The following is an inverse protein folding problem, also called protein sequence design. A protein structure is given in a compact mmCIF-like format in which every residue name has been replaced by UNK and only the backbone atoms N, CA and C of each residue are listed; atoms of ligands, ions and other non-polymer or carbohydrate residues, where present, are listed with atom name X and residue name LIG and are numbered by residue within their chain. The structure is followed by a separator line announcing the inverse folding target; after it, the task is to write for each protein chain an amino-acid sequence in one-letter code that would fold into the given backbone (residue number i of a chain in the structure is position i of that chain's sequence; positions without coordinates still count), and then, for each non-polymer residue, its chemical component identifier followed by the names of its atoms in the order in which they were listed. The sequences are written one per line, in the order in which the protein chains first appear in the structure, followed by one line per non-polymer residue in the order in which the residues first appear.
data_IF_617461638361
#
_entry.id   IF_617461638361
#
_cell.length_a   1.000
_cell.length_b   1.000
_cell.length_c   1.000
_cell.angle_alpha   90.00
_cell.angle_beta   90.00
_cell.angle_gamma   90.00
#
_symmetry.space_group_name_H-M   'P 1'
#
loop_
_entity.id
_entity.type
_entity.pdbx_description
1 polymer ?
#
# COMPACT_ATOMS: atom_id res chain seq x y z
N UNK A 1 33.53 -11.57 -4.65
CA UNK A 1 35.09 -10.82 -3.55
C UNK A 1 34.63 -10.94 -2.40
N UNK A 2 35.08 -11.85 -1.23
CA UNK A 2 34.44 -11.65 -0.15
C UNK A 2 35.07 -9.93 0.77
N UNK A 3 34.31 -9.79 2.09
CA UNK A 3 34.55 -8.44 2.14
C UNK A 3 36.06 -8.07 3.14
N UNK A 4 36.61 -9.34 3.39
CA UNK A 4 38.06 -9.50 4.06
C UNK A 4 38.82 -9.32 2.47
N UNK A 5 38.56 -9.29 1.50
CA UNK A 5 39.41 -9.28 0.16
C UNK A 5 39.37 -7.66 -0.35
N UNK A 6 38.35 -7.56 -0.11
CA UNK A 6 38.12 -5.70 -0.35
C UNK A 6 38.74 -4.94 0.57
N UNK A 7 39.04 -5.31 1.92
CA UNK A 7 39.64 -4.47 2.54
C UNK A 7 41.16 -4.05 2.84
N UNK A 8 41.47 -5.25 2.23
CA UNK A 8 43.46 -5.72 1.71
C UNK A 8 43.25 -4.86 0.65
N UNK A 9 41.99 -4.50 -0.43
CA UNK A 9 42.66 -4.13 -1.51
C UNK A 9 42.23 -2.45 -1.25
N UNK A 10 42.55 -2.03 -0.14
CA UNK A 10 41.85 -0.76 0.17
C UNK A 10 40.63 -0.06 0.27
N UNK A 11 39.73 -1.13 0.36
CA UNK A 11 38.42 -0.75 0.06
C UNK A 11 37.51 -1.02 -1.30
N UNK A 12 36.11 -0.45 -1.27
CA UNK A 12 35.55 -0.95 -2.20
C UNK A 12 36.00 0.21 -3.81
N UNK A 13 36.16 1.23 -3.37
CA UNK A 13 36.98 1.99 -4.67
C UNK A 13 37.51 2.15 -4.75
N UNK A 14 38.80 1.43 -4.21
CA UNK A 14 40.42 0.91 -4.65
C UNK A 14 40.25 -0.35 -5.62
N UNK A 15 39.24 -0.81 -4.90
CA UNK A 15 39.21 -2.77 -5.47
C UNK A 15 38.64 -2.33 -7.09
N UNK A 16 37.07 -1.44 -7.21
CA UNK A 16 37.00 -1.25 -8.01
C UNK A 16 37.60 -0.47 -8.99
N UNK A 17 38.51 0.47 -9.05
CA UNK A 17 39.57 1.45 -9.59
C UNK A 17 40.77 0.31 -10.28
N UNK A 18 40.59 -1.36 -9.85
CA UNK A 18 41.49 -2.25 -10.17
C UNK A 18 40.93 -3.36 -10.88
N UNK A 19 39.73 -3.16 -10.69
CA UNK A 19 38.45 -4.65 -11.04
C UNK A 19 37.85 -4.26 -11.84
N UNK A 20 37.30 -3.09 -11.79
CA UNK A 20 35.96 -2.61 -12.50
C UNK A 20 36.24 -2.47 -14.16
N UNK A 21 35.56 -3.31 -15.02
CA UNK A 21 35.31 -2.36 -16.23
C UNK A 21 34.42 -1.34 -16.34
N UNK A 22 34.53 -0.45 -16.55
CA UNK A 22 33.95 0.76 -17.16
C UNK A 22 33.00 0.44 -18.03
N UNK A 23 32.00 0.57 -17.98
CA UNK A 23 30.59 0.63 -18.97
C UNK A 23 29.94 1.90 -19.65
N UNK A 24 29.85 1.85 -20.83
CA UNK A 24 29.07 2.40 -21.67
C UNK A 24 28.04 2.72 -21.19
N UNK A 25 27.16 3.55 -19.99
CA UNK A 25 26.06 3.84 -20.07
C UNK A 25 25.10 4.45 -21.29
N UNK A 26 23.75 3.89 -21.81
CA UNK A 26 22.79 3.81 -22.71
C UNK A 26 21.97 4.91 -22.50
N UNK A 27 21.47 6.03 -23.10
CA UNK A 27 20.34 6.83 -22.92
C UNK A 27 19.07 6.19 -22.43
N UNK A 28 18.16 6.27 -21.64
CA UNK A 28 17.32 5.56 -20.63
C UNK A 28 16.35 5.23 -21.73
N UNK A 29 16.50 5.58 -23.19
CA UNK A 29 15.51 5.17 -24.09
C UNK A 29 15.93 4.51 -24.65
N UNK A 30 17.27 3.85 -24.94
CA UNK A 30 18.01 3.28 -25.82
C UNK A 30 17.15 2.06 -25.90
N UNK A 31 16.86 0.82 -25.17
CA UNK A 31 15.62 0.15 -25.05
C UNK A 31 14.32 0.28 -25.18
N UNK A 32 13.79 1.17 -25.67
CA UNK A 32 12.70 1.33 -25.73
C UNK A 32 12.10 0.80 -26.85
N UNK A 33 10.53 0.15 -26.85
CA UNK A 33 9.66 -0.48 -27.99
C UNK A 33 10.43 -2.12 -28.16
N UNK A 34 11.41 -3.02 -27.22
CA UNK A 34 12.23 -3.93 -27.03
C UNK A 34 11.33 -4.53 -26.24
N UNK A 35 10.86 -5.87 -26.47
CA UNK A 35 10.18 -6.67 -25.85
C UNK A 35 10.92 -7.29 -24.32
N UNK A 36 10.52 -7.84 -23.39
CA UNK A 36 11.33 -8.08 -22.29
C UNK A 36 11.19 -9.71 -22.55
N UNK A 37 12.59 -10.37 -22.59
CA UNK A 37 12.69 -11.96 -22.27
C UNK A 37 12.18 -12.38 -21.03
N UNK A 38 11.73 -13.72 -21.43
CA UNK A 38 11.72 -14.68 -19.99
C UNK A 38 12.37 -14.93 -19.39
N UNK A 39 14.18 -15.10 -20.11
CA UNK A 39 14.48 -15.70 -19.03
C UNK A 39 15.60 -16.51 -20.16
N UNK A 40 17.13 -16.35 -19.61
CA UNK A 40 18.11 -17.21 -20.37
C UNK A 40 17.83 -18.49 -21.01
N UNK A 41 16.91 -19.75 -20.09
CA UNK A 41 16.79 -20.81 -21.36
C UNK A 41 15.70 -20.78 -21.82
N UNK A 42 14.89 -20.35 -21.94
CA UNK A 42 13.43 -19.85 -22.28
C UNK A 42 13.92 -19.20 -23.67
N UNK A 43 14.64 -18.19 -23.47
CA UNK A 43 15.39 -17.27 -24.60
C UNK A 43 16.38 -18.42 -25.81
N UNK A 44 16.76 -19.20 -25.22
CA UNK A 44 17.79 -20.25 -25.69
C UNK A 44 17.33 -21.14 -26.70
N UNK A 45 16.37 -21.85 -26.14
CA UNK A 45 15.33 -23.05 -26.17
C UNK A 45 14.77 -23.05 -26.68
N UNK A 46 14.03 -21.93 -26.54
CA UNK A 46 12.29 -22.01 -26.93
C UNK A 46 12.76 -20.77 -28.11
N UNK A 47 12.50 -19.45 -27.93
CA UNK A 47 12.53 -18.60 -28.78
C UNK A 47 13.91 -18.92 -30.00
N UNK A 48 14.80 -18.84 -29.60
CA UNK A 48 16.14 -19.12 -31.01
C UNK A 48 15.52 -19.98 -31.80
N UNK A 49 15.39 -21.26 -31.13
CA UNK A 49 15.38 -22.79 -31.86
C UNK A 49 14.51 -22.46 -32.83
N UNK A 50 13.03 -21.95 -32.41
CA UNK A 50 11.61 -22.11 -33.32
C UNK A 50 12.08 -21.05 -33.92
N UNK A 51 12.71 -19.60 -33.75
CA UNK A 51 13.24 -19.07 -35.17
C UNK A 51 13.42 -19.67 -36.42
N UNK A 52 14.87 -19.98 -35.44
CA UNK A 52 15.86 -20.79 -36.40
C UNK A 52 15.40 -21.74 -37.44
N UNK A 53 14.27 -22.79 -36.76
CA UNK A 53 14.09 -23.97 -37.43
C UNK A 53 12.32 -23.65 -38.30
N UNK A 54 12.19 -22.27 -37.86
CA UNK A 54 10.90 -21.30 -38.84
C UNK A 54 11.66 -20.48 -40.09
N UNK A 55 12.42 -19.74 -39.87
CA UNK A 55 12.82 -19.11 -41.09
C UNK A 55 14.11 -18.98 -41.30
N UNK A 56 15.12 -19.82 -40.82
CA UNK A 56 16.25 -19.95 -41.10
C UNK A 56 16.50 -20.22 -42.81
N UNK A 57 15.80 -20.82 -43.17
CA UNK A 57 15.69 -20.95 -45.14
C UNK A 57 16.06 -19.86 -45.48
N UNK A 58 15.10 -18.97 -44.90
CA UNK A 58 14.12 -17.89 -45.60
C UNK A 58 15.26 -16.73 -45.68
N UNK A 59 16.05 -16.56 -44.39
CA UNK A 59 17.32 -15.65 -43.79
C UNK A 59 18.73 -15.71 -44.56
N UNK A 60 19.19 -17.52 -44.87
CA UNK A 60 20.07 -17.91 -45.21
C UNK A 60 20.77 -16.85 -46.71
N UNK A 61 20.23 -16.87 -47.31
CA UNK A 61 20.74 -16.48 -48.31
C UNK A 61 21.25 -14.91 -48.06
N UNK A 62 20.30 -13.85 -47.33
CA UNK A 62 21.16 -12.48 -46.92
C UNK A 62 21.87 -13.14 -46.19
N UNK A 63 22.22 -14.04 -45.25
CA UNK A 63 22.76 -14.06 -43.98
C UNK A 63 24.53 -14.49 -44.94
N UNK A 64 24.40 -15.49 -46.14
CA UNK A 64 25.21 -15.43 -46.87
C UNK A 64 25.84 -14.36 -47.60
N UNK A 65 25.13 -13.50 -48.02
CA UNK A 65 25.53 -12.31 -48.52
C UNK A 65 26.35 -11.25 -48.01
N UNK A 66 25.69 -11.20 -46.47
CA UNK A 66 26.69 -10.38 -45.24
C UNK A 66 27.82 -11.36 -45.09
N UNK A 67 27.63 -12.19 -44.54
CA UNK A 67 28.90 -12.55 -43.94
C UNK A 67 29.56 -14.08 -44.73
N UNK A 68 29.44 -14.70 -45.90
CA UNK A 68 29.80 -15.55 -46.65
C UNK A 68 29.88 -17.14 -46.27
N UNK A 69 28.53 -17.29 -45.81
CA UNK A 69 28.45 -18.56 -44.97
C UNK A 69 27.02 -18.98 -44.17
N UNK A 70 26.73 -20.35 -44.38
CA UNK A 70 25.96 -20.21 -43.20
C UNK A 70 26.34 -20.42 -41.72
N UNK A 71 25.15 -21.32 -40.40
CA UNK A 71 25.41 -21.42 -39.58
C UNK A 71 24.99 -22.59 -39.62
N UNK A 72 25.54 -23.65 -38.49
CA UNK A 72 24.13 -24.52 -37.99
C UNK A 72 23.73 -24.41 -36.51
N UNK A 73 22.20 -25.15 -36.33
CA UNK A 73 21.70 -24.59 -34.96
C UNK A 73 22.52 -24.90 -33.97
N UNK A 74 23.76 -25.71 -33.86
CA UNK A 74 24.24 -26.15 -32.39
C UNK A 74 25.14 -25.39 -32.68
N UNK A 75 25.54 -24.24 -33.14
CA UNK A 75 26.73 -23.54 -33.03
C UNK A 75 25.78 -22.21 -32.40
N UNK A 76 24.96 -21.82 -33.24
CA UNK A 76 23.67 -20.81 -32.97
C UNK A 76 23.39 -20.97 -31.66
N UNK A 77 22.82 -21.87 -31.13
CA UNK A 77 22.51 -21.99 -29.45
C UNK A 77 23.78 -21.85 -28.50
N UNK A 78 25.33 -22.33 -28.84
CA UNK A 78 26.31 -21.85 -28.00
C UNK A 78 26.40 -20.73 -27.96
N UNK A 79 26.63 -20.02 -28.84
CA UNK A 79 26.76 -18.29 -28.80
C UNK A 79 25.80 -17.94 -28.17
N UNK A 80 24.47 -18.19 -27.92
CA UNK A 80 23.15 -17.59 -28.22
C UNK A 80 23.08 -18.09 -26.45
N UNK A 81 23.53 -18.94 -25.71
CA UNK A 81 24.40 -19.22 -24.56
C UNK A 81 25.06 -18.28 -23.42
N UNK A 82 25.85 -18.35 -24.34
CA UNK A 82 27.18 -17.26 -23.71
C UNK A 82 26.56 -15.99 -24.34
N UNK A 83 25.57 -15.59 -24.68
CA UNK A 83 25.27 -14.00 -24.72
C UNK A 83 24.16 -14.00 -23.65
N UNK A 84 23.52 -14.95 -23.81
CA UNK A 84 22.45 -14.84 -22.54
C UNK A 84 22.65 -14.96 -20.86
N UNK A 85 23.79 -15.80 -21.01
CA UNK A 85 24.50 -15.73 -19.86
C UNK A 85 25.38 -14.48 -19.38
N UNK A 86 25.46 -13.51 -20.13
CA UNK A 86 26.37 -12.26 -19.95
C UNK A 86 24.84 -10.80 -19.94
N UNK A 87 23.84 -11.60 -20.56
CA UNK A 87 23.10 -10.30 -20.47
C UNK A 87 22.19 -10.05 -18.14
N UNK A 88 21.32 -8.83 -18.66
CA UNK A 88 20.61 -8.86 -17.40
C UNK A 88 19.96 -9.71 -17.32
N UNK A 89 19.75 -10.66 -16.09
CA UNK A 89 18.68 -11.61 -15.57
C UNK A 89 17.45 -11.39 -16.23
N UNK A 90 16.51 -10.30 -15.65
CA UNK A 90 15.52 -9.73 -15.49
C UNK A 90 15.02 -8.96 -16.69
N UNK A 91 15.81 -8.91 -17.46
CA UNK A 91 15.27 -7.77 -18.63
C UNK A 91 15.84 -8.54 -20.30
N UNK A 92 17.05 -9.44 -20.12
CA UNK A 92 17.70 -9.90 -21.18
C UNK A 92 18.31 -8.62 -21.84
N UNK A 93 18.69 -7.43 -21.26
CA UNK A 93 19.49 -6.52 -22.03
C UNK A 93 20.50 -6.35 -21.74
N UNK A 94 21.88 -5.38 -22.15
CA UNK A 94 23.13 -5.58 -21.67
C UNK A 94 24.26 -6.49 -22.08
N UNK A 95 23.63 -7.64 -23.20
CA UNK A 95 24.73 -8.35 -23.32
C UNK A 95 25.58 -7.38 -24.07
N UNK A 96 26.99 -7.42 -23.09
CA UNK A 96 28.25 -6.92 -23.81
C UNK A 96 29.37 -7.24 -23.85
N UNK A 97 29.70 -9.10 -24.34
CA UNK A 97 30.67 -9.48 -24.67
C UNK A 97 31.15 -9.08 -25.89
N UNK A 98 32.21 -9.22 -26.29
CA UNK A 98 33.20 -8.56 -27.44
C UNK A 98 32.99 -10.12 -27.99
N UNK A 99 33.87 -9.63 -29.26
CA UNK A 99 33.84 -11.31 -30.05
C UNK A 99 34.91 -11.71 -29.88
N UNK A 100 36.26 -11.49 -29.01
CA UNK A 100 37.39 -12.60 -28.39
C UNK A 100 36.68 -12.60 -27.17
N UNK A 101 35.39 -12.16 -26.70
CA UNK A 101 35.37 -13.20 -25.21
C UNK A 101 33.94 -14.42 -25.43
N UNK A 102 33.67 -13.89 -26.51
CA UNK A 102 32.80 -15.10 -26.89
C UNK A 102 33.64 -16.11 -27.91
N UNK A 103 35.05 -15.76 -28.26
CA UNK A 103 35.69 -17.23 -28.87
C UNK A 103 36.38 -17.64 -27.47
N UNK A 104 36.83 -17.03 -26.66
CA UNK A 104 37.17 -17.64 -25.48
C UNK A 104 36.44 -18.57 -24.67
N UNK A 105 35.11 -18.28 -24.61
CA UNK A 105 33.92 -18.97 -23.98
C UNK A 105 33.16 -20.31 -24.76
N UNK A 106 33.32 -19.83 -25.93
CA UNK A 106 32.53 -21.00 -26.72
C UNK A 106 33.76 -22.16 -27.26
N UNK A 107 34.94 -21.70 -27.42
CA UNK A 107 35.44 -22.08 -28.78
C UNK A 107 35.66 -22.12 -30.32
N UNK A 108 34.78 -21.27 -30.55
CA UNK A 108 34.74 -20.87 -32.06
C UNK A 108 35.27 -20.44 -32.23
N UNK A 109 35.61 -20.33 -33.55
CA UNK A 109 36.31 -19.09 -34.29
C UNK A 109 35.30 -17.80 -34.86
N UNK A 110 36.28 -16.68 -35.05
CA UNK A 110 35.78 -15.26 -34.57
C UNK A 110 34.71 -15.19 -36.09
N UNK A 111 35.04 -15.92 -37.03
CA UNK A 111 33.65 -15.41 -38.39
C UNK A 111 32.63 -15.87 -37.69
N UNK A 112 33.03 -17.70 -36.84
CA UNK A 112 31.74 -18.62 -37.34
C UNK A 112 30.80 -17.51 -36.12
N UNK A 113 31.06 -16.85 -34.54
CA UNK A 113 30.77 -15.61 -34.05
C UNK A 113 29.67 -14.41 -34.55
N UNK A 114 30.89 -13.67 -35.77
CA UNK A 114 30.04 -13.24 -36.48
C UNK A 114 29.14 -13.33 -37.41
N UNK A 115 28.79 -14.81 -37.80
CA UNK A 115 27.77 -15.27 -38.47
C UNK A 115 26.50 -15.46 -37.73
N UNK A 116 26.83 -16.20 -36.14
CA UNK A 116 26.12 -16.50 -35.05
C UNK A 116 25.10 -14.91 -34.85
N UNK A 117 25.87 -13.77 -34.69
CA UNK A 117 25.45 -12.28 -34.42
C UNK A 117 24.39 -11.94 -35.22
N UNK A 118 24.84 -12.50 -36.71
CA UNK A 118 23.89 -11.73 -37.46
C UNK A 118 22.68 -12.53 -38.33
N UNK A 119 23.19 -13.57 -37.77
CA UNK A 119 21.89 -14.47 -37.87
C UNK A 119 20.94 -14.63 -36.73
N UNK A 120 21.36 -13.82 -35.93
CA UNK A 120 20.52 -13.57 -34.06
C UNK A 120 19.55 -12.26 -34.34
N UNK A 121 20.33 -11.42 -35.71
CA UNK A 121 19.81 -10.23 -35.78
C UNK A 121 18.55 -10.40 -36.59
N UNK A 122 19.03 -11.07 -38.02
CA UNK A 122 18.42 -11.54 -39.11
C UNK A 122 17.01 -12.01 -38.62
N UNK A 123 16.98 -13.33 -37.41
CA UNK A 123 15.84 -13.81 -36.84
C UNK A 123 14.77 -12.74 -36.07
N UNK A 124 15.46 -11.59 -36.22
CA UNK A 124 14.87 -10.94 -35.01
C UNK A 124 14.56 -11.22 -33.42
N UNK A 125 15.75 -11.63 -32.71
CA UNK A 125 15.77 -12.37 -31.41
C UNK A 125 16.60 -12.06 -30.71
N UNK A 126 17.79 -11.02 -31.01
CA UNK A 126 18.37 -9.76 -31.09
C UNK A 126 18.32 -8.53 -31.47
N UNK A 127 18.80 -7.36 -31.32
CA UNK A 127 18.74 -6.24 -31.55
C UNK A 127 20.36 -5.90 -30.98
N UNK A 128 21.33 -5.49 -31.86
CA UNK A 128 22.10 -4.74 -31.38
C UNK A 128 21.98 -3.17 -31.30
N UNK A 129 21.53 -2.62 -29.89
CA UNK A 129 21.24 -1.09 -29.99
C UNK A 129 22.19 -0.45 -29.70
N UNK A 130 23.79 -0.79 -29.47
CA UNK A 130 24.63 0.11 -30.46
C UNK A 130 25.88 -1.11 -30.75
N UNK A 131 26.40 -0.71 -31.69
CA UNK A 131 27.20 -0.53 -32.49
C UNK A 131 28.32 -0.48 -32.13
N UNK A 132 29.78 -1.98 -31.52
CA UNK A 132 31.25 -1.67 -30.79
C UNK A 132 31.28 -0.37 -31.77
N UNK A 133 32.36 0.51 -30.86
CA UNK A 133 33.09 1.67 -31.65
C UNK A 133 34.18 1.67 -30.49
N UNK A 134 35.44 2.73 -31.46
CA UNK A 134 36.30 3.10 -30.41
C UNK A 134 36.00 4.04 -29.26
N UNK A 135 36.66 4.23 -28.40
CA UNK A 135 36.26 5.28 -27.18
C UNK A 135 37.25 6.53 -27.91
N UNK A 136 35.84 7.37 -27.35
CA UNK A 136 36.46 8.98 -27.76
C UNK A 136 37.78 9.13 -26.58
N UNK A 137 38.39 10.67 -26.83
CA UNK A 137 39.09 11.13 -26.17
C UNK A 137 38.98 11.04 -24.51
N UNK A 138 37.83 11.60 -24.42
CA UNK A 138 37.22 11.68 -22.80
C UNK A 138 36.65 10.66 -22.25
N UNK A 139 36.31 9.54 -22.88
CA UNK A 139 35.70 8.47 -22.47
C UNK A 139 37.22 7.50 -22.13
N UNK A 140 38.72 7.57 -22.75
CA UNK A 140 39.20 7.06 -22.89
C UNK A 140 40.29 7.54 -20.94
N UNK A 141 40.56 9.26 -21.30
CA UNK A 141 40.74 9.11 -19.99
C UNK A 141 39.60 9.19 -18.33
N UNK A 142 38.79 9.11 -18.82
CA UNK A 142 37.32 8.35 -17.90
C UNK A 142 37.99 6.53 -17.25
N UNK A 143 38.16 6.13 -18.61
CA UNK A 143 38.69 4.63 -18.52
C UNK A 143 40.38 4.48 -17.89
N UNK A 144 40.64 5.05 -18.22
CA UNK A 144 42.11 5.20 -17.60
C UNK A 144 42.15 5.73 -15.86
N UNK A 145 41.24 6.53 -15.33
CA UNK A 145 40.83 6.52 -14.09
C UNK A 145 40.67 5.32 -13.17
N UNK A 146 39.86 4.35 -13.88
CA UNK A 146 39.74 3.03 -13.25
C UNK A 146 40.51 2.03 -14.13
N UNK A 147 41.85 2.34 -14.35
CA UNK A 147 42.82 1.45 -15.09
C UNK A 147 42.70 0.15 -16.35
N UNK A 148 41.25 0.63 -16.63
CA UNK A 148 40.73 0.15 -17.77
C UNK A 148 41.23 0.25 -19.02
N UNK A 149 42.26 -0.62 -19.85
CA UNK A 149 43.06 -0.34 -20.90
C UNK A 149 42.33 -0.64 -22.10
N UNK A 150 41.26 -0.77 -22.05
CA UNK A 150 40.55 -1.18 -22.97
C UNK A 150 40.46 0.04 -24.19
N UNK A 151 40.83 -0.17 -25.61
CA UNK A 151 40.48 0.41 -26.76
C UNK A 151 38.87 0.99 -27.04
N UNK A 152 38.17 0.08 -27.03
CA UNK A 152 36.75 0.19 -27.50
C UNK A 152 35.91 -0.23 -26.86
N UNK A 153 34.35 -0.06 -26.91
CA UNK A 153 33.48 -0.40 -26.38
C UNK A 153 32.73 -1.62 -27.22
N UNK A 154 32.51 -2.58 -26.56
CA UNK A 154 31.76 -3.47 -26.92
C UNK A 154 30.58 -3.37 -27.65
N UNK A 155 29.88 -3.74 -28.84
CA UNK A 155 28.86 -3.44 -28.88
C UNK A 155 27.40 -4.19 -27.73
N UNK A 156 26.36 -3.38 -27.64
CA UNK A 156 25.44 -4.17 -26.85
C UNK A 156 24.12 -4.20 -27.49
N UNK A 157 23.90 -5.81 -27.25
CA UNK A 157 22.91 -6.42 -27.35
C UNK A 157 21.45 -6.29 -26.34
N UNK A 158 20.33 -6.28 -27.05
CA UNK A 158 19.43 -6.87 -26.57
C UNK A 158 18.53 -7.71 -26.71
N UNK A 159 18.18 -8.90 -26.03
CA UNK A 159 17.82 -10.08 -26.33
C UNK A 159 16.57 -10.10 -26.14
N UNK A 160 15.29 -10.29 -27.14
CA UNK A 160 14.47 -10.58 -27.08
C UNK A 160 13.26 -11.54 -27.41
N UNK A 161 12.05 -11.80 -27.26
CA UNK A 161 11.45 -12.87 -28.43
C UNK A 161 11.46 -12.37 -29.70
N UNK A 162 10.50 -12.68 -30.76
CA UNK A 162 10.70 -12.20 -32.30
C UNK A 162 9.35 -11.67 -32.29
N UNK A 163 8.27 -12.32 -31.37
CA UNK A 163 7.21 -11.44 -31.27
C UNK A 163 7.24 -10.86 -30.01
N UNK A 164 6.61 -10.00 -29.75
CA UNK A 164 6.09 -9.04 -28.45
C UNK A 164 5.18 -10.67 -27.63
N UNK A 165 5.22 -10.85 -26.52
CA UNK A 165 4.21 -11.28 -25.97
C UNK A 165 3.19 -10.22 -25.38
N UNK A 166 2.15 -10.41 -26.56
CA UNK A 166 1.24 -9.65 -26.39
C UNK A 166 0.00 -10.47 -25.94
N UNK A 167 -0.44 -10.28 -24.53
CA UNK A 167 -1.16 -10.25 -23.24
C UNK A 167 -2.42 -9.46 -24.00
N UNK A 168 -2.57 -8.75 -24.97
CA UNK A 168 -3.51 -7.83 -25.30
C UNK A 168 -4.33 -8.76 -26.26
N UNK A 169 -3.95 -9.66 -26.62
CA UNK A 169 -4.20 -10.58 -28.08
C UNK A 169 -4.69 -11.65 -28.32
N UNK A 170 -5.86 -11.93 -28.95
CA UNK A 170 -6.44 -13.15 -29.56
C UNK A 170 -5.18 -13.72 -30.06
N UNK A 171 -5.38 -15.19 -30.29
CA UNK A 171 -4.65 -16.54 -30.39
C UNK A 171 -4.81 -16.27 -32.07
N UNK A 172 -3.55 -15.92 -32.72
CA UNK A 172 -3.08 -15.96 -33.51
C UNK A 172 -2.92 -17.46 -34.42
N UNK A 173 -3.42 -18.09 -35.44
CA UNK A 173 -2.89 -19.23 -36.07
C UNK A 173 -1.44 -19.37 -36.12
N UNK A 174 -0.86 -20.46 -35.51
CA UNK A 174 0.59 -20.91 -35.44
C UNK A 174 0.93 -19.83 -33.56
N UNK A 175 0.83 -19.27 -33.29
CA UNK A 175 0.58 -19.20 -31.82
C UNK A 175 1.15 -20.82 -31.02
N UNK A 176 1.83 -20.48 -29.81
CA UNK A 176 1.78 -21.60 -28.86
C UNK A 176 0.53 -21.62 -28.51
N UNK A 177 -0.15 -22.59 -28.55
CA UNK A 177 -1.42 -22.80 -27.63
C UNK A 177 -0.94 -23.32 -26.54
N UNK A 178 -0.31 -22.62 -25.98
CA UNK A 178 -0.02 -23.02 -24.25
C UNK A 178 -1.68 -23.55 -23.42
N UNK A 179 -1.49 -24.74 -23.10
CA UNK A 179 -3.12 -25.38 -22.64
C UNK A 179 -3.46 -24.06 -21.70
N UNK A 180 -4.22 -23.53 -21.63
CA UNK A 180 -5.00 -23.15 -20.33
C UNK A 180 -4.56 -23.64 -19.28
N UNK A 181 -3.72 -22.89 -17.85
CA UNK A 181 -3.37 -23.60 -17.24
C UNK A 181 -4.65 -23.71 -16.27
N UNK A 182 -4.63 -25.12 -15.56
CA UNK A 182 -5.90 -25.44 -15.00
C UNK A 182 -6.13 -24.53 -13.95
N UNK A 183 -7.22 -23.53 -14.32
CA UNK A 183 -7.66 -22.79 -12.99
C UNK A 183 -7.58 -22.59 -11.75
N UNK A 184 -7.46 -23.45 -11.20
CA UNK A 184 -6.59 -24.11 -9.87
C UNK A 184 -6.27 -25.58 -9.64
N UNK A 185 -4.90 -25.57 -9.21
CA UNK A 185 -3.97 -26.57 -8.73
C UNK A 185 -4.83 -27.45 -7.79
N UNK A 186 -4.79 -28.44 -7.47
CA UNK A 186 -5.30 -29.42 -6.13
C UNK A 186 -5.24 -28.92 -4.47
N UNK A 187 -3.96 -28.28 -4.90
CA UNK A 187 -3.36 -27.83 -3.31
C UNK A 187 -3.70 -25.99 -3.22
N UNK A 188 -4.82 -25.99 -3.33
CA UNK A 188 -5.50 -24.34 -3.10
C UNK A 188 -4.70 -23.78 -1.34
N UNK A 189 -3.35 -23.53 -1.21
CA UNK A 189 -3.24 -22.42 -0.09
C UNK A 189 -3.93 -21.22 -0.67
N UNK A 190 -4.94 -21.23 0.45
CA UNK A 190 -5.15 -19.63 0.22
C UNK A 190 -4.53 -18.56 0.27
N UNK A 191 -4.43 -18.21 -0.80
CA UNK A 191 -3.77 -16.48 -1.05
C UNK A 191 -4.41 -16.08 -0.67
N UNK A 192 -4.58 -15.19 0.16
CA UNK A 192 -4.91 -13.62 0.91
C UNK A 192 -5.46 -12.90 -0.25
N UNK A 193 -7.05 -12.68 -0.01
CA UNK A 193 -7.62 -11.91 -1.14
C UNK A 193 -6.75 -10.47 -1.49
N UNK A 194 -6.11 -10.62 -2.73
CA UNK A 194 -5.71 -9.76 -3.98
C UNK A 194 -6.61 -8.64 -4.47
N UNK A 195 -6.90 -7.59 -3.25
CA UNK A 195 -7.63 -6.76 -3.61
C UNK A 195 -7.11 -6.06 -4.53
N UNK A 196 -8.46 -6.11 -6.04
CA UNK A 196 -8.32 -5.76 -7.48
C UNK A 196 -8.63 -3.82 -7.02
N UNK A 197 -7.55 -3.54 -7.68
CA UNK A 197 -7.34 -1.85 -6.76
C UNK A 197 -7.02 -1.59 -8.72
N UNK A 198 -7.97 -1.21 -9.04
CA UNK A 198 -8.21 -0.34 -10.33
C UNK A 198 -7.31 0.80 -10.37
N UNK A 199 -6.31 0.87 -10.22
CA UNK A 199 -5.66 1.95 -10.50
C UNK A 199 -4.22 1.96 -11.64
N UNK A 200 -4.54 3.43 -12.39
CA UNK A 200 -4.07 3.46 -14.20
C UNK A 200 -2.33 3.49 -14.27
N UNK A 201 -1.51 2.53 -13.64
CA UNK A 201 -0.20 2.05 -13.54
C UNK A 201 0.13 0.76 -12.96
N UNK A 202 0.89 0.27 -14.67
CA UNK A 202 0.85 -0.74 -14.59
C UNK A 202 2.38 -1.82 -13.43
N UNK A 203 1.82 -2.38 -13.57
CA UNK A 203 2.85 -3.24 -12.08
C UNK A 203 4.15 -2.97 -12.48
N UNK A 204 4.79 -2.50 -13.51
CA UNK A 204 6.47 -2.54 -13.92
C UNK A 204 6.96 -0.97 -13.54
N UNK A 205 6.54 -0.60 -12.78
CA UNK A 205 6.66 0.70 -12.48
C UNK A 205 7.23 1.29 -11.25
N UNK A 206 6.84 -0.40 -10.55
CA UNK A 206 6.91 -0.22 -9.14
C UNK A 206 8.45 -0.27 -8.83
N UNK A 207 9.20 0.81 -8.80
CA UNK A 207 10.05 0.63 -8.32
C UNK A 207 10.38 0.65 -6.75
N UNK A 208 11.30 -0.21 -5.84
CA UNK A 208 11.41 -0.43 -4.04
C UNK A 208 11.28 0.92 -4.00
N UNK A 209 10.35 1.53 -3.11
CA UNK A 209 10.52 2.54 -2.38
C UNK A 209 11.91 3.02 -2.02
N UNK A 210 12.50 3.70 -2.64
CA UNK A 210 14.17 4.14 -2.23
C UNK A 210 13.56 4.92 -0.57
N UNK A 211 14.25 4.59 0.62
CA UNK A 211 13.67 5.17 1.23
C UNK A 211 14.65 6.31 1.95
N UNK A 212 14.17 7.40 1.12
CA UNK A 212 14.54 8.86 2.20
C UNK A 212 12.81 9.35 2.52
N UNK A 213 12.24 8.94 3.48
CA UNK A 213 10.93 9.48 3.83
C UNK A 213 12.05 10.77 5.15
N UNK A 214 12.08 12.15 4.21
CA UNK A 214 12.02 13.22 5.29
C UNK A 214 11.00 13.09 6.48
N UNK A 215 11.69 13.94 7.42
CA UNK A 215 10.68 13.86 8.41
C UNK A 215 8.81 14.41 8.00
N UNK A 216 9.16 15.55 7.29
CA UNK A 216 7.96 15.87 6.64
C UNK A 216 7.21 14.87 5.77
N UNK A 217 7.32 13.85 4.79
CA UNK A 217 6.97 12.79 5.09
C UNK A 217 6.46 11.48 5.38
N UNK A 218 7.04 11.35 6.63
CA UNK A 218 6.59 10.81 7.99
C UNK A 218 5.55 11.23 8.40
N UNK A 219 5.45 12.40 8.85
CA UNK A 219 4.33 13.44 9.85
C UNK A 219 3.35 13.03 8.77
N UNK A 220 3.36 14.05 7.27
CA UNK A 220 2.46 13.76 6.62
C UNK A 220 1.77 12.33 6.21
N UNK A 221 2.27 11.11 6.06
CA UNK A 221 1.49 10.09 6.24
C UNK A 221 0.89 9.49 7.87
N UNK A 222 1.53 10.04 9.19
CA UNK A 222 1.04 9.87 10.17
C UNK A 222 -0.17 10.56 10.09
N UNK A 223 -0.49 11.90 9.64
CA UNK A 223 -1.47 12.76 9.00
C UNK A 223 -2.77 11.92 8.35
N UNK A 224 -1.99 11.45 7.29
CA UNK A 224 -3.31 10.44 6.78
C UNK A 224 -4.11 9.59 6.94
N UNK A 225 -3.05 8.71 8.20
CA UNK A 225 -3.27 7.65 8.91
C UNK A 225 -4.36 7.96 10.14
N UNK A 226 -4.34 8.97 10.01
CA UNK A 226 -5.25 10.01 11.51
C UNK A 226 -6.62 10.29 10.49
N UNK A 227 -6.77 10.42 9.20
CA UNK A 227 -7.89 11.20 8.78
C UNK A 227 -8.08 9.68 7.84
N UNK A 228 -7.33 8.61 7.99
CA UNK A 228 -8.07 7.40 7.74
C UNK A 228 -8.85 6.44 8.89
N UNK A 229 -8.40 6.79 9.70
CA UNK A 229 -8.69 5.97 11.41
C UNK A 229 -10.10 6.84 11.48
N UNK A 230 -10.54 8.12 11.57
CA UNK A 230 -11.30 8.79 11.47
C UNK A 230 -12.24 8.82 10.04
N UNK A 231 -12.17 8.49 9.10
CA UNK A 231 -12.78 7.72 7.92
C UNK A 231 -13.74 6.44 8.16
N UNK A 232 -13.15 5.82 8.86
CA UNK A 232 -12.99 4.65 8.83
C UNK A 232 -14.18 4.35 10.49
N UNK A 233 -13.98 5.25 11.44
CA UNK A 233 -14.62 5.36 11.94
C UNK A 233 -16.49 5.76 11.99
N UNK A 234 -16.06 6.87 10.96
CA UNK A 234 -17.13 7.65 10.36
C UNK A 234 -18.13 6.78 9.36
N UNK A 235 -17.57 5.60 8.43
CA UNK A 235 -18.61 4.92 7.74
C UNK A 235 -19.13 4.12 8.20
N UNK A 236 -18.62 3.99 9.38
CA UNK A 236 -18.82 2.64 10.10
C UNK A 236 -20.20 3.52 11.42
N UNK A 237 -20.57 4.25 11.53
CA UNK A 237 -21.73 5.13 12.47
C UNK A 237 -22.82 4.92 11.84
N UNK A 238 -23.96 4.60 12.46
CA UNK A 238 -25.03 4.12 11.96
C UNK A 238 -26.13 5.91 11.56
N UNK A 239 -25.61 6.86 11.77
CA UNK A 239 -25.92 8.07 11.35
C UNK A 239 -25.57 8.71 10.25
N UNK A 240 -23.72 8.01 9.89
CA UNK A 240 -23.90 8.57 8.63
C UNK A 240 -24.18 8.30 7.21
N UNK A 241 -24.41 9.62 6.47
CA UNK A 241 -25.37 9.45 5.20
C UNK A 241 -24.88 8.24 3.83
N UNK A 242 -26.31 8.07 3.67
CA UNK A 242 -25.77 7.06 2.26
C UNK A 242 -24.58 7.18 1.23
N UNK A 243 -24.89 8.68 0.76
CA UNK A 243 -23.92 9.16 -0.31
C UNK A 243 -22.49 9.53 0.47
N UNK A 244 -22.42 9.14 1.89
CA UNK A 244 -20.54 8.85 2.11
C UNK A 244 -20.59 7.67 1.92
N UNK A 245 -21.04 6.61 2.40
CA UNK A 245 -20.81 5.18 2.60
C UNK A 245 -20.50 5.02 0.82
N UNK A 246 -20.90 5.55 -0.38
CA UNK A 246 -20.69 5.53 -1.90
C UNK A 246 -19.10 5.45 -1.84
N UNK A 247 -18.12 5.96 -1.03
CA UNK A 247 -16.91 6.35 -1.29
C UNK A 247 -16.01 5.89 -0.11
N UNK A 248 -14.94 5.37 -0.37
CA UNK A 248 -13.60 4.54 0.48
C UNK A 248 -13.55 4.97 1.64
N UNK A 249 -12.83 4.50 3.00
CA UNK A 249 -12.08 5.74 3.48
C UNK A 249 -10.76 5.76 3.58
N UNK A 250 -10.04 5.26 2.21
CA UNK A 250 -8.93 5.61 1.52
C UNK A 250 -9.61 6.79 1.03
N UNK A 251 -10.26 7.31 0.19
CA UNK A 251 -11.24 8.14 -0.40
C UNK A 251 -11.35 9.79 0.12
N UNK A 252 -11.82 8.96 1.76
CA UNK A 252 -11.82 10.50 2.62
C UNK A 252 -11.06 11.02 3.29
N UNK A 253 -9.65 10.10 3.80
CA UNK A 253 -8.62 10.40 4.17
C UNK A 253 -7.94 11.68 4.09
N UNK A 254 -7.97 12.05 3.01
CA UNK A 254 -7.60 13.40 2.38
C UNK A 254 -8.20 14.48 2.98
N UNK A 255 -9.20 14.42 2.78
CA UNK A 255 -10.41 15.51 2.93
C UNK A 255 -10.52 15.72 4.98
N UNK A 256 -10.57 14.32 5.11
CA UNK A 256 -10.75 14.16 7.31
C UNK A 256 -9.13 14.63 7.91
N UNK A 257 -7.95 14.72 7.06
CA UNK A 257 -6.72 14.54 7.84
C UNK A 257 -6.74 15.98 8.91
N UNK A 258 -7.45 17.26 8.62
CA UNK A 258 -6.99 17.95 9.35
C UNK A 258 -7.65 18.06 10.47
N UNK A 259 -9.53 17.98 10.12
CA UNK A 259 -10.18 17.82 11.65
C UNK A 259 -9.62 16.48 11.91
N UNK A 260 -8.93 15.26 11.97
CA UNK A 260 -8.54 14.37 12.49
C UNK A 260 -7.45 14.52 13.63
N UNK A 261 -6.66 15.73 12.72
CA UNK A 261 -5.38 16.22 13.78
C UNK A 261 -5.78 17.36 14.94
N UNK A 262 -7.60 17.99 14.24
CA UNK A 262 -7.49 18.61 16.23
C UNK A 262 -8.42 17.66 16.70
N UNK A 263 -8.72 16.54 16.30
CA UNK A 263 -9.69 15.26 17.36
C UNK A 263 -10.65 14.99 17.25
N UNK A 264 -11.14 15.92 16.63
CA UNK A 264 -12.81 15.53 15.41
C UNK A 264 -13.20 13.89 15.31
N UNK A 265 -14.24 13.29 15.71
CA UNK A 265 -14.67 12.66 16.41
C UNK A 265 -16.08 12.33 14.75
N UNK A 266 -16.19 11.08 14.68
CA UNK A 266 -17.72 10.53 13.95
C UNK A 266 -18.45 11.35 14.05
N UNK A 267 -18.78 11.31 15.25
CA UNK A 267 -20.32 11.96 16.13
C UNK A 267 -20.16 13.36 15.32
N UNK A 268 -19.05 14.05 15.55
CA UNK A 268 -18.63 15.67 15.26
C UNK A 268 -19.17 15.93 13.47
N UNK A 269 -19.00 14.64 13.27
CA UNK A 269 -18.99 14.57 11.35
C UNK A 269 -20.42 15.51 11.18
N UNK A 270 -21.31 13.84 11.78
CA UNK A 270 -22.20 14.18 11.53
C UNK A 270 -23.31 14.95 11.91
N UNK A 271 -22.99 15.37 12.93
CA UNK A 271 -23.94 16.68 14.03
C UNK A 271 -23.68 17.54 13.07
N UNK A 272 -22.02 18.76 12.64
CA UNK A 272 -22.05 19.14 12.09
C UNK A 272 -22.96 19.33 10.36
N UNK A 273 -23.18 18.35 10.03
CA UNK A 273 -23.53 17.75 8.64
C UNK A 273 -25.53 18.04 8.93
N UNK A 274 -25.58 17.74 10.13
CA UNK A 274 -26.85 17.79 10.68
C UNK A 274 -27.52 19.64 11.23
N UNK A 275 -26.17 20.45 11.52
CA UNK A 275 -26.63 21.75 11.76
C UNK A 275 -26.60 22.42 10.69
N UNK A 276 -25.67 22.33 9.55
CA UNK A 276 -25.59 22.77 8.22
C UNK A 276 -27.44 22.41 7.49
N UNK A 277 -27.82 20.74 7.73
CA UNK A 277 -29.11 20.43 7.35
C UNK A 277 -29.81 21.87 7.71
N UNK A 278 -30.34 21.72 8.83
CA UNK A 278 -30.75 22.24 9.78
C UNK A 278 -31.30 24.38 8.84
N UNK A 279 -30.15 24.63 8.99
CA UNK A 279 -29.51 26.24 8.72
C UNK A 279 -30.00 26.36 7.28
N UNK A 280 -29.99 25.59 6.53
CA UNK A 280 -30.26 25.23 4.97
C UNK A 280 -31.73 25.04 4.90
N UNK A 281 -32.10 24.39 5.72
CA UNK A 281 -33.31 23.46 5.67
C UNK A 281 -33.64 22.53 4.59
N UNK A 282 -32.38 22.18 3.87
CA UNK A 282 -32.34 20.72 2.78
C UNK A 282 -31.27 19.67 3.15
N UNK A 283 -31.68 18.79 2.93
CA UNK A 283 -31.59 17.48 3.10
C UNK A 283 -29.90 16.98 2.33
N UNK A 284 -28.68 16.81 2.71
CA UNK A 284 -27.74 17.03 1.94
C UNK A 284 -27.63 15.94 0.96
N UNK A 285 -27.57 16.11 -0.28
CA UNK A 285 -27.48 15.46 -1.36
C UNK A 285 -26.09 15.56 -2.64
N UNK A 286 -24.96 15.67 -2.47
CA UNK A 286 -24.09 16.33 -2.80
C UNK A 286 -23.61 15.45 -4.09
N UNK A 287 -23.61 16.04 -5.02
CA UNK A 287 -23.05 15.52 -6.60
C UNK A 287 -22.12 15.36 -6.10
N UNK A 288 -20.68 16.08 -5.60
CA UNK A 288 -19.20 15.83 -5.20
C UNK A 288 -18.94 15.94 -3.76
N UNK A 289 -19.24 14.09 -2.73
CA UNK A 289 -19.70 14.13 -1.41
C UNK A 289 -17.96 15.01 -0.60
N UNK A 290 -16.89 14.40 -1.47
CA UNK A 290 -15.16 14.94 -0.44
C UNK A 290 -15.00 16.53 -0.58
N UNK A 291 -15.78 16.82 -2.08
CA UNK A 291 -15.63 18.62 -2.17
C UNK A 291 -16.31 19.13 -1.43
N UNK A 292 -17.79 18.65 -0.77
CA UNK A 292 -18.75 18.98 -0.29
C UNK A 292 -17.86 18.94 1.45
N UNK A 293 -17.60 18.05 2.00
CA UNK A 293 -16.85 17.76 2.98
C UNK A 293 -16.01 18.71 3.55
N UNK A 294 -14.94 19.03 2.65
CA UNK A 294 -13.98 19.78 2.93
C UNK A 294 -14.11 21.59 2.64
N UNK A 295 -15.18 21.78 1.97
CA UNK A 295 -16.21 23.31 1.99
C UNK A 295 -16.81 23.20 3.34
N UNK A 296 -17.14 22.03 3.70
CA UNK A 296 -18.07 22.38 5.16
C UNK A 296 -17.00 22.36 6.26
N UNK A 297 -16.22 22.17 6.36
CA UNK A 297 -14.72 21.52 7.22
C UNK A 297 -13.93 23.09 7.56
N UNK A 298 -14.00 23.75 6.01
CA UNK A 298 -13.28 24.90 5.93
C UNK A 298 -14.23 26.13 6.25
N UNK A 299 -15.65 26.05 6.67
CA UNK A 299 -16.75 26.53 7.10
C UNK A 299 -15.81 26.79 8.50
N UNK A 300 -16.10 25.45 8.97
CA UNK A 300 -16.16 25.31 10.87
C UNK A 300 -14.73 25.53 11.53
N UNK A 301 -14.71 26.17 12.68
CA UNK A 301 -13.57 26.22 13.32
C UNK A 301 -12.84 24.97 13.89
N UNK A 302 -11.59 24.22 13.76
CA UNK A 302 -11.45 23.24 13.75
C UNK A 302 -10.58 22.90 14.85
N UNK A 303 -10.48 23.74 15.89
CA UNK A 303 -9.77 24.12 17.48
C UNK A 303 -10.94 23.74 18.18
N UNK A 304 -12.15 23.94 17.94
CA UNK A 304 -13.25 23.98 19.00
C UNK A 304 -14.34 22.65 18.15
N UNK A 305 -13.74 21.62 18.38
CA UNK A 305 -14.70 20.55 17.87
C UNK A 305 -16.20 20.30 18.52
N UNK A 306 -17.51 20.12 17.82
CA UNK A 306 -18.91 20.12 19.08
C UNK A 306 -18.67 19.16 20.43
N UNK A 307 -17.81 18.16 20.39
CA UNK A 307 -17.92 17.66 21.57
C UNK A 307 -17.30 18.28 22.75
N UNK A 308 -16.12 19.31 22.18
CA UNK A 308 -15.76 19.74 23.22
C UNK A 308 -16.53 20.85 23.78
N UNK A 309 -17.22 21.70 22.89
CA UNK A 309 -17.93 22.54 23.03
C UNK A 309 -19.06 21.89 24.04
N UNK A 310 -20.06 21.12 23.75
CA UNK A 310 -20.65 20.24 24.44
C UNK A 310 -20.12 20.08 25.82
N UNK A 311 -18.77 19.42 26.31
CA UNK A 311 -17.97 18.95 27.40
C UNK A 311 -17.96 20.61 28.15
N UNK A 312 -17.95 21.47 27.80
CA UNK A 312 -17.50 23.25 27.66
C UNK A 312 -18.87 23.50 28.79
N UNK A 313 -19.80 23.24 27.64
CA UNK A 313 -21.37 23.59 28.47
C UNK A 313 -21.62 23.01 29.56
N UNK A 314 -21.59 21.84 29.49
CA UNK A 314 -21.49 20.64 30.72
C UNK A 314 -21.21 20.92 31.84
N UNK A 315 -19.76 21.23 31.40
CA UNK A 315 -18.81 21.93 32.98
C UNK A 315 -19.44 23.58 33.40
N UNK A 316 -20.04 24.01 32.71
CA UNK A 316 -20.47 24.90 32.67
C UNK A 316 -21.79 25.33 33.81
N UNK A 317 -22.89 23.79 32.98
CA UNK A 317 -23.82 23.97 33.93
C UNK A 317 -23.64 23.16 35.17
N UNK A 318 -22.64 22.46 35.39
CA UNK A 318 -22.61 21.92 36.31
C UNK A 318 -21.95 23.24 37.65
N UNK A 319 -21.02 23.39 37.22
CA UNK A 319 -20.58 24.66 38.29
C UNK A 319 -21.59 25.57 38.40
N UNK A 320 -22.82 25.90 37.26
CA UNK A 320 -23.89 26.55 37.88
C UNK A 320 -24.45 26.32 38.85
N UNK A 321 -24.85 24.77 38.90
CA UNK A 321 -25.43 23.82 39.52
C UNK A 321 -24.89 24.14 40.99
N UNK A 322 -23.56 23.85 40.52
CA UNK A 322 -22.64 23.65 41.88
C UNK A 322 -23.09 25.14 43.30
N UNK A 323 -22.90 26.11 42.23
CA UNK A 323 -22.62 27.53 42.58
C UNK A 323 -24.23 27.81 43.70
N UNK A 324 -25.05 27.52 42.48
CA UNK A 324 -26.65 27.72 43.28
C UNK A 324 -26.85 26.68 44.53
N UNK A 325 -26.35 25.32 44.38
CA UNK A 325 -26.68 24.35 45.76
C UNK A 325 -25.93 25.13 46.85
N UNK A 326 -25.09 25.83 46.36
CA UNK A 326 -23.77 26.43 47.22
C UNK A 326 -24.45 27.69 48.17
N UNK A 327 -25.30 28.41 47.13
CA UNK A 327 -25.90 29.52 47.51
C UNK A 327 -27.23 28.89 48.29
N UNK A 328 -28.10 28.03 48.18
CA UNK A 328 -29.36 27.94 48.41
C UNK A 328 -28.50 27.24 49.97
N UNK A 329 -27.83 26.35 50.11
CA UNK A 329 -26.47 26.07 51.64
C UNK A 329 -26.45 26.93 51.97
N UNK A 330 -25.88 28.34 51.53
CA UNK A 330 -25.58 29.48 52.48
C UNK A 330 -26.72 29.71 53.22
N UNK A 331 -27.88 29.90 52.54
CA UNK A 331 -29.61 30.58 52.65
C UNK A 331 -29.98 30.08 53.84
N UNK A 332 -29.93 28.57 53.51
CA UNK A 332 -30.15 27.74 54.65
C UNK A 332 -29.76 27.68 55.61
N UNK A 333 -28.23 28.00 55.72
CA UNK A 333 -27.43 28.09 57.28
C UNK A 333 -27.68 29.60 57.57
N UNK A 334 -27.91 30.47 56.78
CA UNK A 334 -28.25 31.48 57.42
C UNK A 334 -29.93 31.86 57.89
N UNK A 335 -30.52 30.74 57.74
CA UNK A 335 -32.29 30.60 58.46
C UNK A 335 -31.68 29.81 59.37
N UNK A 336 -30.89 28.70 59.08
CA UNK A 336 -30.75 27.88 60.54
C UNK A 336 -29.94 28.36 61.55
N UNK A 337 -29.60 29.60 61.01
CA UNK A 337 -28.93 30.50 61.98
C UNK A 337 -29.68 31.74 62.86
N UNK A 338 -30.38 32.00 62.29
CA UNK A 338 -31.50 33.49 62.25
C UNK A 338 -32.33 33.50 63.76
N UNK A 339 -32.62 32.07 64.13
CA UNK A 339 -33.14 31.62 65.26
C UNK A 339 -32.48 31.12 66.18
N UNK A 340 -33.06 31.61 67.68
CA UNK A 340 -32.37 31.01 68.99
C UNK A 340 -32.36 29.65 69.21
N UNK A 341 -31.64 28.74 69.80
CA UNK A 341 -31.75 27.47 70.15
C UNK A 341 -33.30 27.09 70.77
N UNK A 342 -33.56 27.77 71.52
CA UNK A 342 -34.77 27.45 72.00
C UNK A 342 -36.24 28.35 71.52
N UNK A 343 -35.98 28.71 70.26
CA UNK A 343 -37.42 29.62 69.80
C UNK A 343 -38.41 28.36 69.98
N UNK A 344 -40.01 29.07 70.04
CA UNK A 344 -40.72 28.32 70.24
C UNK A 344 -41.66 27.41 68.36
N UNK A 345 -40.84 28.30 67.39
CA UNK A 345 -41.07 28.17 66.18
C UNK A 345 -40.35 26.80 65.60
N UNK A 346 -38.98 26.72 66.16
CA UNK A 346 -37.85 25.48 66.16
C UNK A 346 -38.47 24.33 67.13
N UNK A 347 -38.98 24.28 67.77
CA UNK A 347 -39.41 23.52 69.18
C UNK A 347 -40.84 22.71 68.12
N UNK A 348 -41.26 23.48 67.71
CA UNK A 348 -42.95 22.84 66.38
C UNK A 348 -42.37 22.27 65.74
N UNK A 349 -41.30 22.50 64.73
CA UNK A 349 -40.47 22.51 63.36
C UNK A 349 -39.47 20.74 63.67
N UNK A 350 -39.25 20.74 65.03
CA UNK A 350 -38.09 19.28 65.42
C UNK A 350 -39.81 18.43 65.56
N UNK A 351 -40.90 19.05 66.31
CA UNK A 351 -42.11 18.03 66.60
C UNK A 351 -42.58 17.50 65.40
N UNK A 352 -42.54 18.16 64.76
CA UNK A 352 -43.35 17.81 63.08
C UNK A 352 -42.32 17.04 62.57
N UNK A 353 -41.03 17.19 62.28
CA UNK A 353 -40.16 16.39 61.52
C UNK A 353 -40.19 15.37 62.34
N UNK A 354 -39.84 14.63 63.49
CA UNK A 354 -40.03 12.98 64.53
C UNK A 354 -41.57 12.60 64.00
N UNK A 355 -42.64 13.30 64.14
CA UNK A 355 -44.04 12.78 63.85
C UNK A 355 -43.70 12.21 62.00
N UNK A 356 -43.37 13.21 61.11
CA UNK A 356 -42.94 12.94 60.11
C UNK A 356 -42.34 11.56 59.76
N UNK A 357 -40.88 11.56 60.83
CA UNK A 357 -40.24 10.00 60.44
C UNK A 357 -40.56 8.87 60.85
N UNK A 358 -41.50 8.88 62.09
CA UNK A 358 -42.61 8.06 62.92
C UNK A 358 -43.10 7.70 62.18
N UNK A 359 -44.27 8.38 61.21
CA UNK A 359 -45.37 8.04 60.05
C UNK A 359 -44.75 7.33 58.51
N UNK A 360 -43.54 7.84 58.33
CA UNK A 360 -42.95 7.10 57.43
C UNK A 360 -42.27 5.46 57.80
N UNK A 361 -41.46 5.26 59.07
CA UNK A 361 -41.35 3.99 59.48
C UNK A 361 -42.69 3.07 59.85
N UNK A 362 -43.96 3.84 59.92
CA UNK A 362 -44.93 2.87 60.13
C UNK A 362 -45.48 2.66 58.49
N UNK A 363 -45.25 3.19 58.00
CA UNK A 363 -45.69 3.02 56.70
C UNK A 363 -44.38 2.19 55.59
N UNK A 364 -43.52 2.12 55.90
CA UNK A 364 -41.67 1.08 55.68
C UNK A 364 -42.38 0.06 56.16
N UNK A 365 -42.89 -0.77 57.53
CA UNK A 365 -43.60 -1.80 58.37
C UNK A 365 -44.48 -2.41 57.70
N UNK A 366 -45.45 -1.35 57.88
CA UNK A 366 -46.84 -1.93 56.86
C UNK A 366 -46.41 -2.12 55.21
N UNK A 367 -45.64 -1.53 54.75
CA UNK A 367 -45.45 -1.75 53.07
C UNK A 367 -44.62 -3.59 53.11
N UNK A 368 -43.68 -3.66 54.26
CA UNK A 368 -43.00 -5.18 54.21
C UNK A 368 -44.01 -5.99 54.59
N UNK A 369 -44.87 -5.58 55.65
CA UNK A 369 -45.98 -6.29 55.60
C UNK A 369 -46.70 -7.06 54.92
N UNK A 370 -47.47 -6.03 53.84
CA UNK A 370 -47.88 -6.56 52.88
C UNK A 370 -46.89 -6.96 52.01
N UNK A 371 -45.97 -7.08 51.36
CA UNK A 371 -45.17 -7.53 50.42
C UNK A 371 -44.89 -9.07 50.88
N UNK A 372 -44.66 -9.33 52.91
CA UNK A 372 -44.61 -10.87 53.69
C UNK A 372 -46.13 -11.35 53.27
N UNK A 373 -47.10 -11.08 53.18
CA UNK A 373 -48.48 -11.48 53.03
C UNK A 373 -48.58 -11.63 51.13
N UNK A 374 -48.06 -11.11 50.23
CA UNK A 374 -48.11 -11.69 49.17
C UNK A 374 -47.11 -12.23 48.63
N UNK A 375 -46.41 -13.04 49.59
CA UNK A 375 -45.26 -13.93 49.02
C UNK A 375 -46.15 -15.56 49.29
N UNK A 376 -46.33 -16.13 47.89
CA UNK A 376 -46.27 -17.87 48.10
C UNK A 376 -45.73 -18.27 48.61
N UNK A 377 -45.60 -19.28 49.97
CA UNK A 377 -44.89 -20.19 50.81
C UNK A 377 -44.99 -21.37 49.96
N UNK A 378 -43.82 -21.42 48.97
CA UNK A 378 -43.67 -22.42 48.38
C UNK A 378 -43.50 -23.96 49.40
N UNK A 379 -44.84 -24.69 50.28
CA UNK A 379 -44.35 -26.09 50.64
C UNK A 379 -44.14 -27.04 49.35
N UNK A 380 -42.73 -27.35 49.09
CA UNK A 380 -42.47 -28.57 48.70
C UNK A 380 -42.86 -29.74 49.18
N UNK A 381 -43.93 -29.82 49.20
CA UNK A 381 -44.35 -31.52 49.51
C UNK A 381 -43.68 -32.58 48.18
N UNK A 382 -42.69 -33.43 48.78
CA UNK A 382 -41.97 -34.86 48.28
C UNK A 382 -42.79 -35.26 48.46
N UNK A 383 -43.35 -36.35 47.29
CA UNK A 383 -44.23 -37.58 47.08
C UNK A 383 -43.94 -38.47 47.66
N UNK A 384 -44.55 -39.26 48.18
CA UNK A 384 -44.72 -40.74 48.43
C UNK A 384 -45.09 -41.04 47.44
N UNK A 385 -44.13 -42.73 46.65
CA UNK A 385 -44.72 -43.81 46.74
C UNK A 385 -44.34 -44.75 45.62
N UNK A 386 -43.54 -45.56 46.24
CA UNK A 386 -43.14 -46.77 45.40
C UNK A 386 -43.73 -47.99 46.35
N UNK A 387 -44.62 -48.71 45.27
CA UNK A 387 -45.76 -49.77 46.16
C UNK A 387 -44.63 -50.90 46.57
N UNK A 388 -44.98 -52.04 47.38
CA UNK A 388 -44.62 -53.57 47.07
C UNK A 388 -44.37 -54.21 46.03
#
# INVERSE_FOLDING_TARGET
MTPAYLNALGGREAACRRYCQVRLELDEGAHAGLAYWQGQQHWVEVCVRTAYTAEYNTIRPQLVANTGGGISLKTLLNVAAAMAGAADFKTGRNSRLTIATLVERTGLGERTIQRARETLKLLRVATEVLRGRLRRRGERFGSHRFQDRGRGWASVWALHPRKPVDNTRIVVDGSIQMAPHPRRGQFCISSSRREVLTTKRSVDKRAAPRRKESKADVEKAEAIRKGLLLASKWLGNPRTPAWARQHTPRGWAPALTDPAAHGWTAADLNDTIDAWSKATRMAPNPKHPIAFMRWLMKQQDLAFAPHVLAQIAADQEKAERERQAAEFEAERTRYASAAAEDSPGRQAARFVARRATDSARIRKTQASARENENSPVWITHLSDRGKR
#
